data_IF_913721156066
#
_entry.id   IF_913721156066
#
_cell.length_a   1.000
_cell.length_b   1.000
_cell.length_c   1.000
_cell.angle_alpha   90.00
_cell.angle_beta   90.00
_cell.angle_gamma   90.00
#
_symmetry.space_group_name_H-M   'P 1'
#
loop_
_entity.id
_entity.type
_entity.pdbx_description
1 polymer ?
#
# COMPACT_ATOMS: atom_id res chain seq x y z
N UNK A 1 -30.84 10.09 -3.23
CA UNK A 1 -29.44 9.65 -3.38
C UNK A 1 -29.40 8.24 -3.18
N UNK A 2 -29.23 7.72 -4.51
CA UNK A 2 -30.12 6.35 -4.52
C UNK A 2 -28.90 5.04 -3.83
N UNK A 3 -28.95 4.91 -3.03
CA UNK A 3 -28.26 3.91 -2.19
C UNK A 3 -28.20 2.73 -2.56
N UNK A 4 -29.31 2.54 -3.67
CA UNK A 4 -29.90 1.33 -4.58
C UNK A 4 -29.63 1.11 -5.57
N UNK A 5 -28.67 1.84 -5.95
CA UNK A 5 -27.73 1.47 -7.47
C UNK A 5 -26.96 0.25 -7.48
N UNK A 6 -27.86 -0.71 -7.92
CA UNK A 6 -27.49 -2.21 -8.03
C UNK A 6 -25.72 -2.26 -9.02
N UNK A 7 -24.81 -1.63 -8.23
CA UNK A 7 -23.32 -2.45 -8.84
C UNK A 7 -22.84 -0.69 -8.12
N UNK A 8 -22.79 0.13 -7.50
CA UNK A 8 -22.08 0.92 -6.88
C UNK A 8 -20.63 0.78 -5.98
N UNK A 9 -21.36 -0.47 -5.00
CA UNK A 9 -20.06 -0.36 -4.13
C UNK A 9 -19.44 -1.30 -4.93
N UNK A 10 -20.17 -2.70 -5.81
CA UNK A 10 -18.98 -3.14 -6.59
C UNK A 10 -17.90 -2.32 -7.87
N UNK A 11 -18.44 -0.91 -7.87
CA UNK A 11 -17.76 -0.51 -8.86
C UNK A 11 -16.49 0.31 -7.96
N UNK A 12 -17.22 0.53 -7.26
CA UNK A 12 -15.62 1.58 -6.09
C UNK A 12 -14.38 0.13 -5.78
N UNK A 13 -15.06 -1.37 -5.25
CA UNK A 13 -14.32 -2.07 -5.02
C UNK A 13 -13.19 -2.27 -6.14
N UNK A 14 -14.07 -2.68 -7.32
CA UNK A 14 -12.76 -3.08 -8.77
C UNK A 14 -12.24 -1.57 -8.80
N UNK A 15 -12.83 -0.60 -9.08
CA UNK A 15 -11.97 0.47 -9.16
C UNK A 15 -10.33 0.73 -7.98
N UNK A 16 -10.80 -0.04 -6.42
CA UNK A 16 -9.56 0.08 -6.11
C UNK A 16 -8.92 -1.26 -6.13
N UNK A 17 -9.19 -2.12 -6.28
CA UNK A 17 -8.21 -3.38 -7.04
C UNK A 17 -7.84 -3.38 -7.64
N UNK A 18 -8.17 -2.62 -8.99
CA UNK A 18 -7.57 -1.67 -10.75
C UNK A 18 -6.11 -0.97 -9.99
N UNK A 19 -6.56 0.42 -8.78
CA UNK A 19 -5.55 1.27 -8.23
C UNK A 19 -4.63 0.55 -7.43
N UNK A 20 -4.84 -0.67 -6.78
CA UNK A 20 -4.15 -1.55 -5.42
C UNK A 20 -3.10 -2.36 -6.57
N UNK A 21 -3.22 -2.79 -7.86
CA UNK A 21 -2.23 -3.63 -8.56
C UNK A 21 -1.35 -2.88 -9.27
N UNK A 22 -2.06 -1.72 -10.01
CA UNK A 22 -1.16 -0.45 -10.30
C UNK A 22 0.23 0.31 -9.43
N UNK A 23 -0.61 -0.14 -8.31
CA UNK A 23 0.49 1.11 -7.44
C UNK A 23 1.39 0.14 -6.77
N UNK A 24 0.86 -1.24 -6.71
CA UNK A 24 1.99 -2.48 -5.98
C UNK A 24 2.91 -2.44 -7.06
N UNK A 25 2.33 -2.44 -8.38
CA UNK A 25 3.57 -2.42 -9.43
C UNK A 25 4.73 -1.26 -9.70
N UNK A 26 3.94 -0.39 -9.39
CA UNK A 26 5.09 1.04 -9.51
C UNK A 26 6.01 0.79 -8.52
N UNK A 27 5.67 0.55 -7.06
CA UNK A 27 6.40 0.70 -6.29
C UNK A 27 7.52 -0.50 -6.24
N UNK A 28 6.93 -1.52 -6.65
CA UNK A 28 8.01 -2.75 -6.82
C UNK A 28 9.51 -2.31 -8.22
N UNK A 29 8.11 -1.63 -9.01
CA UNK A 29 9.47 -1.01 -10.00
C UNK A 29 10.55 -0.15 -9.19
N UNK A 30 9.93 0.59 -8.70
CA UNK A 30 10.92 1.97 -8.02
C UNK A 30 11.83 1.48 -6.79
N UNK A 31 11.38 0.02 -6.56
CA UNK A 31 12.17 -0.48 -5.61
C UNK A 31 13.90 -1.16 -6.09
N UNK A 32 13.19 -1.58 -7.83
CA UNK A 32 13.99 -2.49 -8.00
C UNK A 32 15.04 -1.09 -9.15
N UNK A 33 14.82 -0.08 -9.43
CA UNK A 33 15.58 1.03 -10.11
C UNK A 33 16.85 1.53 -8.92
N UNK A 34 17.91 1.03 -9.32
CA UNK A 34 19.12 1.40 -8.27
C UNK A 34 19.29 3.21 -8.69
N UNK A 35 19.01 4.14 -9.77
CA UNK A 35 19.51 4.80 -10.28
C UNK A 35 18.45 6.07 -9.76
N UNK A 36 16.98 6.02 -9.26
CA UNK A 36 16.59 7.21 -8.91
C UNK A 36 16.63 7.50 -7.47
N UNK A 37 17.13 8.91 -7.58
CA UNK A 37 17.63 9.62 -6.08
C UNK A 37 16.40 9.95 -5.75
N UNK A 38 15.09 10.00 -6.49
CA UNK A 38 13.71 10.27 -5.67
C UNK A 38 13.20 9.08 -5.40
N UNK A 39 13.49 8.30 -5.17
CA UNK A 39 12.67 6.60 -4.83
C UNK A 39 12.10 7.06 -3.68
N UNK A 40 12.33 7.39 -2.87
CA UNK A 40 12.11 7.36 -1.45
C UNK A 40 10.75 8.26 -0.91
N UNK A 41 10.72 9.35 -1.61
CA UNK A 41 9.70 10.57 -2.07
C UNK A 41 8.57 10.06 -2.80
N UNK A 42 8.91 9.63 -3.99
CA UNK A 42 7.58 8.53 -5.00
C UNK A 42 6.97 7.82 -4.51
N UNK A 43 7.71 6.85 -3.37
CA UNK A 43 7.86 5.97 -2.49
C UNK A 43 6.27 6.37 -1.55
N UNK A 44 6.66 7.34 -1.11
CA UNK A 44 5.90 8.21 -0.21
C UNK A 44 4.62 8.16 -0.60
N UNK A 45 4.90 8.97 -1.43
CA UNK A 45 3.46 9.40 -2.31
C UNK A 45 2.82 8.48 -2.90
N UNK A 46 2.91 7.45 -3.53
CA UNK A 46 2.24 6.19 -3.81
C UNK A 46 1.68 5.66 -2.59
N UNK A 47 2.74 5.58 -1.32
CA UNK A 47 1.92 4.82 0.07
C UNK A 47 0.77 5.88 0.31
N UNK A 48 0.59 6.99 0.12
CA UNK A 48 -0.26 8.17 0.42
C UNK A 48 -1.42 7.97 -0.22
N UNK A 49 -1.56 7.40 -1.99
CA UNK A 49 -2.66 7.62 -2.52
C UNK A 49 -3.34 5.96 -2.23
N UNK A 50 -2.83 5.12 -2.08
CA UNK A 50 -3.48 4.16 -1.84
C UNK A 50 -4.00 3.67 -0.60
N UNK A 51 -3.35 4.70 0.64
CA UNK A 51 -3.89 4.62 2.11
C UNK A 51 -4.99 5.21 1.97
N UNK A 52 -5.29 6.97 1.08
CA UNK A 52 -6.67 7.30 0.78
C UNK A 52 -7.80 6.32 0.14
N UNK A 53 -7.85 5.77 -0.99
CA UNK A 53 -8.35 4.99 -1.23
C UNK A 53 -8.67 3.80 -0.42
N UNK A 54 -7.93 3.05 0.39
CA UNK A 54 -8.08 1.77 1.28
C UNK A 54 -8.99 2.30 2.54
N UNK A 55 -8.66 3.86 3.37
CA UNK A 55 -9.55 4.01 3.72
C UNK A 55 -10.84 4.47 3.56
N UNK A 56 -11.16 5.02 2.52
CA UNK A 56 -12.29 5.01 2.22
C UNK A 56 -13.49 3.71 1.84
N UNK A 57 -13.00 2.81 1.89
CA UNK A 57 -13.13 1.63 1.80
C UNK A 57 -13.35 0.60 3.05
N UNK A 58 -12.73 1.13 4.28
CA UNK A 58 -12.59 0.99 5.66
C UNK A 58 -11.76 -0.32 5.72
N UNK A 59 -11.34 -0.58 4.72
CA UNK A 59 -9.52 -1.30 4.17
C UNK A 59 -8.58 -1.12 5.30
N UNK A 60 -8.92 -1.05 6.98
CA UNK A 60 -7.90 -0.68 7.84
C UNK A 60 -6.33 -1.06 7.69
N UNK A 61 -6.29 -2.44 6.98
CA UNK A 61 -5.15 -3.39 7.03
C UNK A 61 -4.17 -3.10 5.86
N UNK A 62 -5.06 -2.91 4.90
CA UNK A 62 -4.19 -2.44 3.80
C UNK A 62 -4.04 -0.65 4.00
N UNK A 63 -4.78 -0.08 4.58
CA UNK A 63 -4.50 0.99 4.77
C UNK A 63 -3.53 1.57 5.83
N UNK A 64 -3.17 0.70 7.03
CA UNK A 64 -2.12 0.77 7.74
C UNK A 64 -0.61 0.03 6.86
N UNK A 65 -0.57 -0.75 6.06
CA UNK A 65 0.83 -1.01 5.69
C UNK A 65 0.87 0.46 4.19
N UNK A 66 -0.08 0.94 4.25
CA UNK A 66 0.38 2.08 3.59
C UNK A 66 0.55 3.06 3.67
N UNK A 67 0.22 3.51 5.03
CA UNK A 67 0.53 4.25 6.27
C UNK A 67 2.13 4.11 6.51
N UNK A 68 2.70 3.20 6.41
CA UNK A 68 4.17 2.44 7.21
C UNK A 68 4.42 2.50 5.77
N UNK A 69 4.16 2.61 4.34
CA UNK A 69 5.01 3.04 3.29
C UNK A 69 4.91 4.41 3.06
N UNK A 70 4.20 5.09 3.44
CA UNK A 70 4.27 6.47 3.47
C UNK A 70 5.05 7.38 4.61
N UNK A 71 5.40 6.89 5.47
CA UNK A 71 6.06 7.44 6.50
C UNK A 71 7.78 6.88 6.65
N UNK A 72 7.89 5.84 6.15
CA UNK A 72 9.15 5.02 5.92
C UNK A 72 9.60 5.86 4.24
N UNK A 73 8.98 6.17 3.55
CA UNK A 73 9.84 6.99 2.52
C UNK A 73 9.78 8.35 2.77
N UNK A 74 9.57 8.84 3.62
CA UNK A 74 9.82 10.33 4.62
C UNK A 74 10.68 9.91 5.54
N UNK A 75 11.25 8.86 5.84
CA UNK A 75 12.44 8.12 6.91
C UNK A 75 11.96 8.37 8.33
N UNK A 76 10.26 8.57 8.49
CA UNK A 76 9.92 8.37 9.51
C UNK A 76 9.38 7.19 10.51
N UNK A 77 10.22 6.93 11.47
CA UNK A 77 9.68 5.44 12.19
C UNK A 77 8.63 5.73 12.38
N UNK A 78 7.64 4.91 11.75
CA UNK A 78 6.03 4.80 12.15
C UNK A 78 5.95 4.08 13.45
N UNK A 79 6.54 2.96 13.45
CA UNK A 79 6.38 1.85 14.10
C UNK A 79 7.38 0.73 15.03
N UNK A 80 7.18 -0.08 15.63
CA UNK A 80 8.42 -0.76 16.25
C UNK A 80 8.92 -1.44 15.34
N UNK A 81 9.15 -1.57 14.41
CA UNK A 81 9.36 -2.54 13.53
C UNK A 81 10.70 -1.44 12.79
N UNK A 82 9.88 -0.09 11.92
CA UNK A 82 10.46 0.57 11.60
C UNK A 82 11.76 1.43 12.97
N UNK A 83 11.62 2.08 13.62
CA UNK A 83 11.88 2.06 14.79
C UNK A 83 13.24 1.00 15.19
N UNK A 84 13.27 -0.68 15.19
CA UNK A 84 14.14 -1.30 15.16
C UNK A 84 15.33 -1.16 14.20
N UNK A 85 14.72 -1.39 12.71
CA UNK A 85 15.39 -1.53 12.06
C UNK A 85 16.43 -0.32 11.62
N UNK A 86 16.21 1.01 12.07
CA UNK A 86 16.68 2.45 11.77
C UNK A 86 17.44 3.13 12.66
N UNK A 87 17.77 2.11 14.04
CA UNK A 87 18.45 2.49 14.80
C UNK A 87 19.92 2.10 15.25
N UNK A 88 20.04 0.93 13.91
CA UNK A 88 21.32 0.29 13.45
C UNK A 88 21.83 2.11 13.10
N UNK A 89 23.65 1.98 13.14
CA UNK A 89 24.42 3.31 13.77
C UNK A 89 24.01 3.72 12.27
N UNK A 90 23.68 3.23 11.12
CA UNK A 90 24.02 3.65 9.35
C UNK A 90 22.24 3.57 9.26
N UNK A 91 21.49 4.68 9.43
CA UNK A 91 20.51 5.39 9.17
C UNK A 91 20.37 5.63 7.38
N UNK A 92 21.01 4.74 6.56
CA UNK A 92 21.02 4.81 5.25
C UNK A 92 19.74 4.67 4.24
N UNK A 93 19.85 5.34 2.82
CA UNK A 93 18.06 4.80 2.02
C UNK A 93 18.14 3.37 2.49
N UNK A 94 19.26 2.45 1.83
CA UNK A 94 18.65 0.87 1.97
C UNK A 94 17.63 0.44 3.24
N UNK A 95 17.85 1.19 4.14
CA UNK A 95 17.13 0.31 5.74
C UNK A 95 15.77 0.93 5.33
N UNK A 96 15.73 2.06 4.66
CA UNK A 96 14.39 2.84 4.53
C UNK A 96 13.12 1.85 3.22
N UNK A 97 14.34 1.45 2.64
CA UNK A 97 13.65 0.89 1.49
C UNK A 97 13.36 -0.60 1.49
N UNK A 98 14.37 -1.71 2.67
CA UNK A 98 14.02 -2.80 3.16
C UNK A 98 12.77 -2.50 3.98
N UNK A 99 12.41 -1.52 4.99
CA UNK A 99 11.35 -1.41 5.75
C UNK A 99 9.74 -1.01 4.59
N UNK A 100 9.87 -0.55 3.70
CA UNK A 100 9.19 -0.18 2.26
C UNK A 100 8.88 -1.57 1.66
N UNK A 101 9.92 -2.21 1.68
CA UNK A 101 9.56 -3.54 1.11
C UNK A 101 9.05 -4.58 2.23
N UNK A 102 9.18 -4.47 3.09
CA UNK A 102 8.28 -5.18 4.20
C UNK A 102 6.77 -5.14 4.28
N UNK A 103 6.11 -3.73 4.29
CA UNK A 103 4.99 -3.13 4.06
C UNK A 103 4.03 -3.78 2.94
N UNK A 104 5.10 -3.56 1.96
CA UNK A 104 4.47 -3.88 0.57
C UNK A 104 3.92 -5.42 0.52
N UNK A 105 4.88 -6.40 1.23
CA UNK A 105 4.83 -7.45 1.09
C UNK A 105 3.15 -8.33 1.90
N UNK A 106 3.51 -7.14 2.94
CA UNK A 106 1.99 -7.57 3.81
C UNK A 106 1.14 -6.78 3.20
N UNK A 107 1.12 -5.44 2.80
CA UNK A 107 0.00 -5.21 2.13
C UNK A 107 -0.65 -5.41 0.92
N UNK A 108 0.54 -6.60 -0.04
CA UNK A 108 -0.07 -7.61 -1.13
C UNK A 108 -0.50 -8.54 -0.55
N UNK A 109 -0.40 -9.15 0.67
CA UNK A 109 -0.81 -10.29 1.37
C UNK A 109 -1.88 -10.55 1.83
N UNK A 110 -2.62 -9.20 2.56
CA UNK A 110 -4.09 -8.55 2.86
C UNK A 110 -4.57 -8.39 1.68
N UNK A 111 -4.17 -7.36 0.65
CA UNK A 111 -5.16 -7.45 -0.48
C UNK A 111 -5.42 -8.39 -0.99
N UNK A 112 -4.49 -9.46 -1.65
CA UNK A 112 -5.52 -10.89 -2.14
C UNK A 112 -6.38 -11.56 -1.09
N UNK A 113 -6.06 -11.42 0.01
CA UNK A 113 -7.25 -11.81 1.49
C UNK A 113 -8.46 -11.25 1.26
N UNK A 114 -8.74 -9.72 0.92
CA UNK A 114 -9.71 -8.74 0.41
C UNK A 114 -10.39 -8.93 -0.68
N UNK A 115 -9.53 -9.37 -1.56
CA UNK A 115 -9.90 -9.37 -3.22
C UNK A 115 -10.92 -11.14 -3.59
N UNK A 116 -10.35 -11.47 -2.41
CA UNK A 116 -10.73 -13.39 -2.41
C UNK A 116 -12.28 -13.18 -1.91
N UNK A 117 -12.39 -11.93 -0.86
CA UNK A 117 -13.18 -12.31 -0.06
C UNK A 117 -14.37 -11.08 -0.61
N UNK A 118 -13.79 -10.06 -1.68
CA UNK A 118 -15.23 -9.78 -2.48
C UNK A 118 -15.37 -10.28 -3.41
N UNK A 119 -14.75 -11.28 -4.42
CA UNK A 119 -14.62 -11.94 -5.52
C UNK A 119 -15.50 -12.84 -4.85
N UNK A 120 -15.64 -13.70 -3.73
CA UNK A 120 -16.84 -14.76 -2.84
C UNK A 120 -18.05 -13.96 -2.80
N UNK A 121 -17.97 -12.54 -2.10
CA UNK A 121 -19.75 -12.02 -1.92
C UNK A 121 -20.25 -11.53 -3.37
N UNK A 122 -19.62 -11.27 -4.50
CA UNK A 122 -19.90 -10.94 -5.43
C UNK A 122 -20.25 -12.10 -6.76
N UNK A 123 -19.71 -13.08 -6.21
CA UNK A 123 -19.71 -13.86 -6.92
C UNK A 123 -19.40 -14.17 -8.57
N UNK A 124 -18.43 -13.28 -8.43
CA UNK A 124 -17.04 -13.29 -9.99
C UNK A 124 -15.88 -13.02 -9.75
N UNK A 125 -15.03 -13.02 -10.40
CA UNK A 125 -13.60 -13.03 -9.73
C UNK A 125 -13.24 -11.27 -9.89
N UNK A 126 -12.57 -10.70 -9.27
CA UNK A 126 -12.14 -9.54 -9.01
C UNK A 126 -10.57 -9.13 -9.34
#
# INVERSE_FOLDING_TARGET
>A
MDEDEEGFSKGLITTFVEQAMNIFNQIESLLADKEDENKLTKLSSLGHYLKGSAAALGLKKIQYQCERIQNYGNKIAFDEFGKKETKKDDDDDETWLSCIQDALKIAKLEFVKTRNLFSEYFGETL
#
